data_IF_748416694510
#
_entry.id   IF_748416694510
#
_cell.length_a   1.000
_cell.length_b   1.000
_cell.length_c   1.000
_cell.angle_alpha   90.00
_cell.angle_beta   90.00
_cell.angle_gamma   90.00
#
_symmetry.space_group_name_H-M   'P 1'
#
loop_
_entity.id
_entity.type
_entity.pdbx_description
1 polymer ?
#
# COMPACT_ATOMS: atom_id res chain seq x y z
N UNK A 1 -11.27 20.65 8.50
CA UNK A 1 -11.59 21.51 8.92
C UNK A 1 -12.72 21.83 8.89
N UNK A 2 -13.76 22.14 9.77
CA UNK A 2 -15.26 21.26 10.12
C UNK A 2 -16.14 22.77 9.20
N UNK A 3 -16.88 21.64 7.70
CA UNK A 3 -17.77 22.43 7.11
C UNK A 3 -19.34 22.38 7.69
N UNK A 4 -20.45 23.36 7.51
CA UNK A 4 -21.47 22.87 7.84
C UNK A 4 -21.90 23.66 6.75
N UNK A 5 -23.18 22.70 5.83
CA UNK A 5 -24.33 23.73 4.91
C UNK A 5 -25.59 23.07 5.55
N UNK A 6 -26.30 24.10 5.62
CA UNK A 6 -27.76 24.14 5.82
C UNK A 6 -28.62 23.13 4.43
N UNK A 7 -29.20 22.21 4.62
CA UNK A 7 -30.03 21.43 4.02
C UNK A 7 -31.68 21.70 4.14
N UNK A 8 -32.72 21.36 3.79
CA UNK A 8 -34.03 21.45 3.72
C UNK A 8 -34.51 20.06 3.23
N UNK A 9 -35.07 19.35 4.32
CA UNK A 9 -35.83 18.24 4.08
C UNK A 9 -36.87 17.43 3.20
N UNK A 10 -37.54 19.00 2.54
CA UNK A 10 -38.44 18.84 1.93
C UNK A 10 -37.95 18.55 0.36
N UNK A 11 -36.85 19.38 -0.13
CA UNK A 11 -36.32 19.07 -1.79
C UNK A 11 -35.06 18.24 -0.84
N UNK A 12 -34.81 18.28 -0.38
CA UNK A 12 -32.87 16.98 -0.31
C UNK A 12 -33.74 15.85 0.32
N UNK A 13 -33.61 14.77 -0.02
CA UNK A 13 -34.51 12.99 0.78
C UNK A 13 -33.32 13.12 1.23
N UNK A 14 -31.91 13.44 1.16
CA UNK A 14 -30.20 12.92 1.80
C UNK A 14 -30.37 14.34 3.33
N UNK A 15 -31.09 15.04 3.27
CA UNK A 15 -30.57 15.82 4.28
C UNK A 15 -30.64 15.29 5.65
N UNK A 16 -29.88 15.52 6.53
CA UNK A 16 -30.30 14.95 7.55
C UNK A 16 -31.20 15.44 9.09
N UNK A 17 -31.96 14.76 10.14
CA UNK A 17 -32.87 15.03 11.03
C UNK A 17 -32.57 16.36 11.05
N UNK A 18 -31.59 17.18 11.83
CA UNK A 18 -31.24 18.44 12.32
C UNK A 18 -30.82 19.43 11.17
N UNK A 19 -31.59 19.06 9.70
CA UNK A 19 -31.33 20.06 8.76
C UNK A 19 -30.06 20.73 8.34
N UNK A 20 -29.16 20.01 8.98
CA UNK A 20 -27.77 20.79 8.42
C UNK A 20 -26.82 19.31 8.00
N UNK A 21 -25.89 19.33 7.04
CA UNK A 21 -24.64 18.82 6.86
C UNK A 21 -23.66 19.45 7.97
N UNK A 22 -22.78 18.15 7.96
CA UNK A 22 -21.58 18.72 8.79
C UNK A 22 -20.60 18.12 8.16
N UNK A 23 -19.27 18.45 7.68
CA UNK A 23 -18.38 17.63 6.63
C UNK A 23 -17.02 17.79 7.38
N UNK A 24 -16.69 16.81 7.31
CA UNK A 24 -14.83 17.01 7.15
C UNK A 24 -13.91 16.95 6.00
N UNK A 25 -13.39 18.47 6.50
CA UNK A 25 -13.09 19.70 4.93
C UNK A 25 -11.55 19.74 4.54
N UNK A 26 -11.08 19.72 3.84
CA UNK A 26 -9.71 19.74 3.67
C UNK A 26 -10.18 21.29 2.52
N UNK A 27 -9.25 22.24 3.06
CA UNK A 27 -9.66 23.30 2.40
C UNK A 27 -7.82 23.95 1.76
N UNK A 28 -7.90 24.63 0.61
CA UNK A 28 -6.78 24.72 0.18
C UNK A 28 -6.67 26.41 -0.49
N UNK A 29 -5.95 27.28 0.21
CA UNK A 29 -5.40 28.34 0.01
C UNK A 29 -4.13 28.65 -0.92
N UNK A 30 -4.03 29.81 -1.46
CA UNK A 30 -3.11 30.19 -2.48
C UNK A 30 -2.68 31.44 -1.87
N UNK A 31 -1.38 31.63 -2.18
CA UNK A 31 -0.43 32.57 -2.14
C UNK A 31 -1.02 33.73 -1.65
N UNK A 32 -1.97 34.19 -2.09
CA UNK A 32 -3.21 35.35 -2.03
C UNK A 32 -3.83 35.09 -0.78
N UNK A 33 -4.03 34.19 -0.36
CA UNK A 33 -4.94 33.81 0.17
C UNK A 33 -6.35 33.96 0.45
N UNK A 34 -6.54 33.41 -1.13
CA UNK A 34 -7.90 33.10 -1.40
C UNK A 34 -7.85 31.44 -1.54
N UNK A 35 -9.17 30.62 -1.06
CA UNK A 35 -9.90 29.20 -1.09
C UNK A 35 -9.73 29.05 -2.66
N UNK A 36 -9.27 27.88 -2.95
CA UNK A 36 -8.88 27.14 -4.53
C UNK A 36 -9.30 25.70 -4.55
N UNK A 37 -9.50 25.05 -3.29
CA UNK A 37 -9.79 24.05 -3.23
C UNK A 37 -10.71 23.99 -1.94
N UNK A 38 -11.89 23.49 -2.17
CA UNK A 38 -12.51 22.55 -1.08
C UNK A 38 -13.09 21.21 -1.01
N UNK A 39 -12.67 20.15 -0.47
CA UNK A 39 -13.24 19.12 -0.11
C UNK A 39 -13.50 18.48 0.95
N UNK A 40 -14.59 17.54 0.81
CA UNK A 40 -15.05 16.93 1.90
C UNK A 40 -15.11 15.83 1.94
N UNK A 41 -14.24 14.77 2.75
CA UNK A 41 -14.22 13.55 3.17
C UNK A 41 -15.07 12.64 2.48
N UNK A 42 -14.83 11.68 1.94
CA UNK A 42 -16.02 10.53 1.60
C UNK A 42 -16.18 9.21 2.50
N UNK A 43 -15.24 8.78 2.75
CA UNK A 43 -14.92 7.52 3.09
C UNK A 43 -14.57 7.92 4.89
N UNK A 44 -15.47 8.26 5.56
CA UNK A 44 -15.80 8.39 7.12
C UNK A 44 -14.87 6.91 8.00
N UNK A 45 -14.35 7.48 9.30
CA UNK A 45 -13.44 6.46 10.05
C UNK A 45 -14.24 6.70 11.41
N UNK A 46 -15.14 6.48 11.53
CA UNK A 46 -15.53 6.51 13.46
C UNK A 46 -15.94 7.93 13.67
N UNK A 47 -16.27 8.44 12.55
CA UNK A 47 -16.24 9.63 12.08
C UNK A 47 -18.29 10.35 13.03
N UNK A 48 -18.56 9.64 13.77
CA UNK A 48 -19.91 10.12 13.90
C UNK A 48 -20.27 11.55 13.83
N UNK A 49 -19.95 12.80 13.95
CA UNK A 49 -19.78 13.85 14.04
C UNK A 49 -20.12 14.43 12.52
N UNK A 50 -19.92 13.76 11.56
CA UNK A 50 -19.41 14.22 10.46
C UNK A 50 -20.16 13.42 9.21
N UNK A 51 -21.15 14.17 8.53
CA UNK A 51 -22.15 13.76 7.09
C UNK A 51 -20.60 12.97 5.99
N UNK A 52 -21.04 12.31 5.55
CA UNK A 52 -20.25 11.78 4.03
C UNK A 52 -21.14 12.32 2.84
N UNK A 53 -20.64 13.16 1.97
CA UNK A 53 -20.89 14.00 1.18
C UNK A 53 -21.61 13.08 0.45
N UNK A 54 -23.24 13.36 -0.46
CA UNK A 54 -24.33 12.70 -1.09
C UNK A 54 -23.64 11.92 -2.57
N UNK A 55 -23.02 13.02 -2.84
CA UNK A 55 -22.30 12.56 -4.49
C UNK A 55 -21.03 12.50 -3.86
N UNK A 56 -20.11 11.71 -4.90
CA UNK A 56 -18.26 11.92 -5.04
C UNK A 56 -17.78 13.00 -5.13
N UNK A 57 -17.44 13.77 -4.88
CA UNK A 57 -16.27 15.52 -4.79
C UNK A 57 -15.01 14.71 -5.18
N UNK A 58 -14.87 15.06 -6.49
CA UNK A 58 -13.06 14.98 -7.19
C UNK A 58 -12.32 16.34 -7.28
N UNK A 59 -11.91 16.70 -6.27
CA UNK A 59 -11.47 18.28 -6.09
C UNK A 59 -9.81 18.11 -6.74
N UNK A 60 -9.72 18.81 -7.26
CA UNK A 60 -8.22 19.48 -7.62
C UNK A 60 -8.51 21.18 -7.64
N UNK A 61 -7.04 21.35 -7.69
CA UNK A 61 -6.31 22.68 -7.89
C UNK A 61 -5.05 22.83 -8.80
N UNK A 62 -5.50 23.89 -9.13
CA UNK A 62 -3.54 24.27 -10.15
C UNK A 62 -2.94 24.71 -9.75
N UNK A 63 -1.38 24.62 -9.76
CA UNK A 63 -0.26 25.67 -9.12
C UNK A 63 1.03 25.77 -10.29
N UNK A 64 1.37 27.71 -10.29
CA UNK A 64 2.23 27.92 -11.52
C UNK A 64 3.48 27.13 -11.78
N UNK A 65 3.44 26.35 -10.22
CA UNK A 65 5.17 25.98 -10.04
C UNK A 65 4.98 24.47 -10.25
N UNK A 66 3.63 23.62 -10.04
CA UNK A 66 3.74 22.36 -10.55
C UNK A 66 2.76 21.54 -11.39
N UNK A 67 1.77 22.42 -11.46
CA UNK A 67 0.76 21.83 -12.60
C UNK A 67 -0.74 21.41 -11.37
N UNK A 68 -1.05 20.43 -11.69
CA UNK A 68 -2.41 19.68 -11.22
C UNK A 68 -2.56 18.94 -9.51
N UNK A 69 -3.21 19.39 -9.11
CA UNK A 69 -3.00 18.34 -7.25
C UNK A 69 -4.57 18.21 -7.45
N UNK A 70 -4.43 16.95 -6.72
CA UNK A 70 -5.32 16.11 -6.08
C UNK A 70 -5.55 16.71 -4.43
N UNK A 71 -6.81 15.92 -4.07
CA UNK A 71 -6.87 16.43 -2.92
C UNK A 71 -7.55 15.22 -2.09
N UNK A 72 -7.46 14.23 -1.26
CA UNK A 72 -8.12 13.79 -0.61
C UNK A 72 -8.24 13.25 0.83
N UNK A 73 -8.16 12.65 1.98
CA UNK A 73 -8.58 12.34 3.12
C UNK A 73 -8.27 11.30 4.09
N UNK A 74 -7.15 11.13 4.61
CA UNK A 74 -6.71 9.77 5.64
C UNK A 74 -7.76 8.35 4.80
N UNK A 75 -8.34 7.96 5.41
CA UNK A 75 -9.16 6.49 4.58
C UNK A 75 -9.50 6.63 3.32
N UNK A 76 -9.96 7.59 2.69
CA UNK A 76 -10.10 7.80 1.32
C UNK A 76 -9.09 6.75 0.39
N UNK A 77 -7.44 6.77 0.70
CA UNK A 77 -6.55 6.04 0.12
C UNK A 77 -7.03 4.78 0.10
N UNK A 78 -7.55 3.96 0.72
CA UNK A 78 -8.05 2.61 0.73
C UNK A 78 -9.50 2.30 -0.08
N UNK A 79 -9.49 3.56 -1.14
CA UNK A 79 -11.10 2.99 -1.72
C UNK A 79 -10.77 4.36 -3.01
N UNK A 80 -11.69 3.49 -3.68
CA UNK A 80 -11.88 4.21 -5.24
C UNK A 80 -12.06 5.66 -5.55
N UNK A 81 -13.07 5.69 -4.50
CA UNK A 81 -13.51 7.69 -4.94
C UNK A 81 -13.22 7.92 -3.17
N UNK A 82 -12.11 9.43 -3.28
CA UNK A 82 -12.06 9.73 -4.89
C UNK A 82 -10.40 9.27 -5.52
N UNK A 83 -9.73 8.91 -4.63
CA UNK A 83 -8.52 8.54 -4.83
C UNK A 83 -8.46 7.90 -5.58
N UNK A 84 -8.36 6.44 -6.45
CA UNK A 84 -7.91 5.96 -7.84
C UNK A 84 -8.52 6.51 -8.72
N UNK A 85 -9.64 7.10 -8.43
CA UNK A 85 -10.46 7.78 -9.68
C UNK A 85 -9.40 9.19 -10.12
N UNK A 86 -9.46 9.90 -8.96
CA UNK A 86 -8.12 11.04 -9.86
C UNK A 86 -7.33 11.12 -9.98
N UNK A 87 -6.31 9.68 -9.86
CA UNK A 87 -4.85 9.50 -10.34
C UNK A 87 -5.23 8.67 -12.03
N UNK A 88 -5.95 7.27 -12.22
CA UNK A 88 -6.37 7.04 -12.52
C UNK A 88 -6.98 6.95 -14.15
N UNK A 89 -7.88 7.48 -13.50
CA UNK A 89 -9.23 8.29 -14.67
C UNK A 89 -9.26 10.10 -15.00
N UNK A 90 -8.44 10.68 -13.85
CA UNK A 90 -8.44 12.41 -14.22
C UNK A 90 -6.81 12.27 -14.63
N UNK A 91 -5.97 11.53 -14.05
CA UNK A 91 -4.47 11.76 -14.52
C UNK A 91 -3.40 12.58 -13.79
N UNK A 92 -4.46 12.68 -12.13
CA UNK A 92 -3.51 13.21 -11.29
C UNK A 92 -2.51 13.11 -10.85
N UNK A 93 -1.19 13.82 -10.69
CA UNK A 93 0.17 12.85 -10.54
C UNK A 93 0.58 13.45 -9.60
N UNK A 94 0.25 14.35 -8.66
CA UNK A 94 0.56 14.93 -7.28
C UNK A 94 -0.67 15.39 -6.43
N UNK A 95 -0.63 14.78 -5.06
CA UNK A 95 -1.56 14.74 -4.07
C UNK A 95 -1.13 15.93 -3.18
N UNK A 96 -2.33 16.32 -2.00
CA UNK A 96 -1.81 16.43 -0.99
C UNK A 96 -2.77 15.74 0.06
N UNK A 97 -2.33 15.10 1.40
CA UNK A 97 -3.11 14.30 1.89
C UNK A 97 -2.89 14.76 3.29
N UNK A 98 -4.00 15.07 4.04
CA UNK A 98 -4.04 15.38 5.14
C UNK A 98 -4.54 14.17 6.12
N UNK A 99 -3.84 13.43 7.16
CA UNK A 99 -4.87 12.39 7.52
C UNK A 99 -4.16 12.50 8.80
N UNK A 100 -4.78 11.92 9.89
CA UNK A 100 -4.95 11.12 11.17
C UNK A 100 -4.92 9.69 11.12
N UNK A 101 -4.05 9.10 10.70
CA UNK A 101 -3.43 7.71 10.57
C UNK A 101 -3.22 6.72 11.87
N UNK A 102 -4.31 6.16 12.20
CA UNK A 102 -3.44 4.86 13.51
C UNK A 102 -3.06 3.87 12.63
N UNK A 103 -1.21 3.55 12.90
CA UNK A 103 -0.97 2.56 12.74
C UNK A 103 -1.56 1.22 12.37
N UNK A 104 -1.35 0.26 11.65
CA UNK A 104 -2.08 -1.23 12.03
C UNK A 104 -1.06 -1.91 11.38
N UNK A 105 -0.05 -2.52 11.92
CA UNK A 105 0.72 -3.07 11.87
C UNK A 105 0.50 -4.65 11.21
N UNK A 106 1.35 -5.51 10.47
CA UNK A 106 2.38 -5.62 9.12
C UNK A 106 1.55 -4.79 8.13
N UNK A 107 0.51 -4.38 8.17
CA UNK A 107 0.10 -4.29 6.65
C UNK A 107 -0.01 -2.83 6.28
N UNK A 108 -0.70 -1.83 7.36
CA UNK A 108 -1.17 -0.55 7.07
C UNK A 108 -0.87 0.28 8.48
N UNK A 109 0.95 0.43 8.07
CA UNK A 109 1.38 1.41 8.56
C UNK A 109 1.29 2.43 7.61
N UNK A 110 1.45 3.97 8.53
CA UNK A 110 1.14 5.44 7.61
C UNK A 110 2.23 5.25 6.42
N UNK A 111 3.31 5.49 6.94
CA UNK A 111 3.96 5.50 6.10
C UNK A 111 4.68 4.17 4.86
N UNK A 112 4.44 3.25 5.57
CA UNK A 112 4.48 2.18 4.53
C UNK A 112 2.97 1.85 3.70
N UNK A 113 2.25 2.00 3.80
CA UNK A 113 0.68 2.08 2.73
C UNK A 113 0.70 3.46 1.56
N UNK A 114 0.97 4.34 2.33
CA UNK A 114 1.05 6.03 1.59
C UNK A 114 2.60 5.74 0.72
N UNK A 115 3.66 5.44 1.10
CA UNK A 115 4.56 4.99 0.06
C UNK A 115 4.39 3.89 -0.99
N UNK A 116 3.55 2.90 -0.58
CA UNK A 116 3.12 1.57 -1.11
C UNK A 116 2.67 2.18 -2.37
N UNK A 117 1.51 3.04 -2.37
CA UNK A 117 0.20 4.10 -2.64
C UNK A 117 0.96 5.13 -3.84
N UNK A 118 1.73 5.33 -3.68
CA UNK A 118 3.09 6.84 -3.96
C UNK A 118 3.80 5.92 -4.95
N UNK A 119 4.39 4.75 -5.19
CA UNK A 119 4.50 4.00 -5.93
C UNK A 119 3.68 3.24 -6.73
N UNK A 120 3.06 2.48 -6.77
CA UNK A 120 2.12 1.53 -7.46
C UNK A 120 1.27 2.60 -8.42
N UNK A 121 0.77 3.99 -7.88
CA UNK A 121 0.13 5.08 -8.61
C UNK A 121 0.81 6.31 -9.08
N UNK A 122 2.10 5.75 -8.96
CA UNK A 122 3.03 7.12 -9.62
C UNK A 122 2.66 8.44 -9.14
N UNK A 123 2.40 8.97 -8.08
CA UNK A 123 1.84 9.93 -7.95
C UNK A 123 3.38 10.65 -6.77
N UNK A 124 2.99 11.42 -6.57
CA UNK A 124 3.93 12.25 -5.74
C UNK A 124 2.84 12.75 -4.01
N UNK A 125 3.15 12.03 -3.29
CA UNK A 125 2.41 11.89 -2.15
C UNK A 125 2.30 12.79 -1.22
N UNK A 126 1.98 14.05 -0.89
CA UNK A 126 2.16 15.10 0.51
C UNK A 126 1.22 14.49 1.80
N UNK A 127 1.98 13.74 2.59
CA UNK A 127 1.14 13.67 3.67
C UNK A 127 1.11 13.94 4.38
N UNK A 128 0.44 14.71 5.60
CA UNK A 128 0.61 14.85 6.62
C UNK A 128 0.07 14.53 7.97
N UNK A 129 0.28 13.78 8.52
CA UNK A 129 -0.75 12.71 9.47
C UNK A 129 -0.34 13.83 10.98
N UNK A 130 -1.49 13.59 11.80
CA UNK A 130 -1.02 13.76 13.16
C UNK A 130 0.03 13.32 14.17
N UNK A 131 0.50 13.70 14.89
CA UNK A 131 1.14 12.78 15.91
C UNK A 131 0.62 13.23 17.11
N UNK A 132 0.26 11.78 17.73
CA UNK A 132 -0.77 11.71 19.47
C UNK A 132 -0.14 10.09 19.58
N UNK A 133 0.69 10.19 20.40
CA UNK A 133 0.98 8.91 20.95
C UNK A 133 0.35 7.98 21.74
N UNK A 134 -1.01 8.40 22.07
CA UNK A 134 -1.34 7.83 22.44
C UNK A 134 -2.40 6.80 22.32
N UNK A 135 -2.58 7.39 20.84
CA UNK A 135 -3.06 6.99 19.42
C UNK A 135 -2.65 6.19 18.95
N UNK A 136 -1.31 5.57 19.14
CA UNK A 136 -0.41 5.41 18.09
C UNK A 136 -0.45 6.19 16.24
N UNK A 137 -1.03 7.63 16.83
CA UNK A 137 -0.93 8.01 15.35
C UNK A 137 0.31 8.68 15.38
N UNK A 138 1.23 8.51 14.31
CA UNK A 138 2.27 8.74 14.10
C UNK A 138 2.94 8.09 12.33
N UNK A 139 4.10 8.76 11.52
CA UNK A 139 3.89 8.53 10.31
C UNK A 139 3.37 9.68 9.11
N UNK A 140 4.55 10.60 9.11
CA UNK A 140 4.36 11.67 8.06
C UNK A 140 4.82 11.95 6.79
N UNK A 141 5.32 11.95 6.02
CA UNK A 141 6.10 11.70 4.60
C UNK A 141 5.73 12.90 3.13
N UNK A 142 6.70 12.90 2.66
CA UNK A 142 6.57 13.71 1.31
C UNK A 142 7.18 11.74 0.33
N UNK A 143 6.28 11.43 0.07
CA UNK A 143 6.78 10.29 -1.31
C UNK A 143 6.38 10.37 -2.53
N UNK A 144 7.70 10.22 -3.01
CA UNK A 144 7.57 9.88 -4.75
C UNK A 144 7.55 8.85 -4.85
N UNK A 145 7.25 8.40 -6.54
CA UNK A 145 7.11 6.74 -6.70
C UNK A 145 8.39 6.19 -6.49
N UNK A 146 9.74 6.48 -6.65
CA UNK A 146 10.48 6.00 -5.81
C UNK A 146 11.59 6.57 -4.66
N UNK A 147 11.37 7.24 -4.01
CA UNK A 147 12.15 7.91 -2.61
C UNK A 147 11.01 8.53 -1.95
N UNK A 148 11.37 8.34 -0.50
CA UNK A 148 10.06 8.77 0.33
C UNK A 148 11.23 9.44 1.41
N UNK A 149 11.12 10.37 1.98
CA UNK A 149 11.71 11.83 3.04
C UNK A 149 10.05 11.23 4.33
N UNK A 150 10.33 10.56 5.20
CA UNK A 150 9.59 10.09 6.48
C UNK A 150 9.41 10.75 7.46
N UNK A 151 9.26 10.80 8.52
CA UNK A 151 8.94 11.15 10.01
C UNK A 151 8.06 10.09 10.78
N UNK A 152 8.71 9.16 11.46
CA UNK A 152 7.85 8.21 12.49
C UNK A 152 8.47 8.28 14.17
N UNK A 153 7.90 8.66 14.53
CA UNK A 153 8.10 9.19 16.53
C UNK A 153 7.11 8.22 17.25
N UNK A 154 7.37 7.13 17.91
CA UNK A 154 6.13 6.77 18.61
C UNK A 154 6.38 7.50 19.84
N UNK A 155 7.64 7.96 20.63
CA UNK A 155 7.75 8.02 21.78
C UNK A 155 7.22 9.95 22.14
N UNK A 156 7.84 10.76 20.95
CA UNK A 156 7.97 12.17 21.71
C UNK A 156 6.24 12.50 21.05
N UNK A 157 5.89 13.78 21.69
CA UNK A 157 4.59 14.40 21.00
C UNK A 157 4.67 15.66 20.05
N UNK A 158 6.02 15.81 19.89
CA UNK A 158 6.22 17.17 18.79
C UNK A 158 5.83 16.57 17.30
N UNK A 159 5.50 17.93 16.63
CA UNK A 159 5.82 18.10 15.73
C UNK A 159 6.60 18.08 14.57
N UNK A 160 6.71 17.99 13.35
CA UNK A 160 7.66 17.74 12.39
C UNK A 160 7.27 18.22 11.42
N UNK A 161 8.47 19.50 10.94
CA UNK A 161 8.42 19.73 9.72
C UNK A 161 9.38 18.95 8.41
N UNK A 162 8.64 18.44 7.26
CA UNK A 162 9.43 17.53 6.48
C UNK A 162 9.80 18.57 5.29
N UNK A 163 10.98 18.98 4.24
CA UNK A 163 10.81 19.84 3.10
C UNK A 163 11.80 19.19 2.43
N UNK A 164 11.34 19.38 1.29
CA UNK A 164 12.41 17.89 0.44
C UNK A 164 11.64 18.88 -0.99
N UNK A 165 12.69 18.94 -2.39
CA UNK A 165 12.62 19.46 -3.43
C UNK A 165 11.92 17.82 -3.92
N UNK A 166 10.77 17.86 -4.50
CA UNK A 166 10.04 17.13 -5.65
C UNK A 166 10.11 16.90 -7.14
N UNK A 167 9.98 16.28 -7.88
CA UNK A 167 9.82 16.44 -9.54
C UNK A 167 8.17 16.73 -9.69
N UNK A 168 8.39 17.94 -10.54
CA UNK A 168 6.89 17.56 -10.59
C UNK A 168 6.14 16.84 -11.89
N UNK A 169 5.33 15.96 -11.68
CA UNK A 169 4.76 14.43 -12.35
C UNK A 169 3.59 15.39 -13.29
N UNK A 170 3.49 16.36 -13.44
CA UNK A 170 2.36 16.41 -14.28
C UNK A 170 2.49 16.82 -15.74
N UNK A 171 1.31 16.10 -16.57
CA UNK A 171 1.99 15.84 -17.80
C UNK A 171 2.37 17.14 -18.75
N UNK A 172 1.87 18.16 -18.15
CA UNK A 172 1.68 19.47 -18.66
C UNK A 172 3.10 20.02 -18.63
N UNK A 173 3.91 19.61 -18.11
CA UNK A 173 5.08 20.09 -17.22
C UNK A 173 6.25 19.04 -17.92
N UNK A 174 5.96 17.84 -18.29
CA UNK A 174 6.93 16.66 -18.44
C UNK A 174 7.05 16.88 -20.12
N UNK A 175 6.34 17.36 -21.08
CA UNK A 175 6.37 17.61 -22.53
C UNK A 175 6.21 16.26 -22.88
N UNK A 176 6.42 15.33 -23.97
CA UNK A 176 6.52 14.19 -24.86
C UNK A 176 7.17 12.78 -23.91
N UNK A 177 8.47 13.53 -22.85
CA UNK A 177 8.66 12.59 -22.19
C UNK A 177 7.98 11.55 -21.35
N UNK A 178 6.53 11.09 -21.51
CA UNK A 178 5.79 10.68 -21.27
C UNK A 178 6.55 9.21 -20.99
N UNK A 179 6.71 8.54 -21.23
CA UNK A 179 7.71 7.21 -21.19
C UNK A 179 8.89 6.90 -20.53
N UNK A 180 8.84 8.14 -19.52
CA UNK A 180 10.15 8.16 -18.10
C UNK A 180 9.40 7.96 -16.80
N UNK A 181 7.88 8.05 -17.06
CA UNK A 181 6.71 7.35 -16.03
C UNK A 181 6.63 6.06 -15.92
N UNK A 182 7.77 5.34 -15.27
CA UNK A 182 7.97 3.98 -15.86
C UNK A 182 7.73 3.21 -14.39
N UNK A 183 7.29 2.01 -13.87
CA UNK A 183 5.92 1.95 -14.06
C UNK A 183 5.05 2.18 -13.16
N UNK A 184 3.36 3.09 -13.17
CA UNK A 184 2.38 2.78 -12.60
C UNK A 184 2.50 0.91 -12.66
N UNK A 185 1.94 0.54 -11.47
CA UNK A 185 1.52 -1.19 -11.28
C UNK A 185 0.11 -1.44 -12.27
N UNK A 186 0.38 -1.23 -13.61
CA UNK A 186 -0.58 -1.55 -14.39
C UNK A 186 -0.05 -1.20 -16.18
N UNK A 187 1.00 -1.24 -16.12
CA UNK A 187 1.99 -1.12 -17.86
C UNK A 187 2.84 -2.07 -18.10
N UNK A 188 2.64 -3.03 -18.28
CA UNK A 188 3.88 -4.09 -18.79
C UNK A 188 4.82 -2.84 -19.25
N UNK A 189 6.38 -3.85 -18.64
CA UNK A 189 7.67 -3.03 -18.61
C UNK A 189 8.03 -3.26 -20.29
N UNK A 190 8.10 -2.09 -20.59
CA UNK A 190 8.36 -1.49 -21.95
C UNK A 190 9.98 -2.07 -22.03
N UNK A 191 10.01 -2.32 -21.31
CA UNK A 191 12.05 -3.01 -22.22
C UNK A 191 12.10 -4.56 -22.25
N UNK A 192 11.81 -5.11 -23.11
CA UNK A 192 13.33 -6.16 -22.74
C UNK A 192 14.19 -6.26 -22.20
N UNK A 193 13.99 -7.15 -21.11
CA UNK A 193 15.52 -7.14 -20.13
C UNK A 193 16.74 -6.91 -21.23
N UNK A 194 17.44 -6.04 -21.41
CA UNK A 194 18.90 -5.15 -21.78
C UNK A 194 19.11 -5.95 -20.52
N UNK A 195 20.09 -7.29 -20.86
CA UNK A 195 20.87 -8.17 -20.10
C UNK A 195 20.46 -7.70 -18.27
N UNK A 196 18.93 -8.41 -18.00
CA UNK A 196 18.89 -8.84 -16.05
C UNK A 196 20.16 -9.34 -16.08
N UNK A 197 20.73 -8.50 -14.73
CA UNK A 197 21.10 -9.34 -13.61
C UNK A 197 19.98 -10.50 -12.76
N UNK A 198 19.77 -11.18 -13.71
CA UNK A 198 18.83 -12.68 -13.63
C UNK A 198 20.21 -13.23 -12.58
N UNK A 199 19.33 -13.15 -11.39
CA UNK A 199 20.39 -13.71 -10.55
C UNK A 199 20.72 -15.52 -10.96
N UNK A 200 21.86 -15.42 -11.51
CA UNK A 200 22.32 -17.00 -12.58
C UNK A 200 21.58 -18.15 -11.83
N UNK A 201 20.09 -18.55 -11.88
CA UNK A 201 19.37 -19.77 -11.77
C UNK A 201 21.13 -20.82 -11.46
N UNK A 202 21.93 -20.89 -12.40
CA UNK A 202 23.32 -21.05 -12.19
C UNK A 202 24.24 -20.93 -10.81
N UNK A 203 23.90 -19.99 -9.82
CA UNK A 203 24.41 -20.00 -9.00
C UNK A 203 23.64 -20.61 -7.55
N UNK A 204 22.19 -21.29 -7.81
CA UNK A 204 21.74 -22.31 -7.36
C UNK A 204 22.21 -23.87 -7.65
N UNK A 205 22.68 -24.36 -7.09
CA UNK A 205 23.22 -25.85 -8.46
C UNK A 205 22.08 -26.11 -8.96
N UNK A 206 21.93 -25.98 -10.58
CA UNK A 206 21.33 -25.83 -11.19
C UNK A 206 20.97 -27.44 -12.00
N UNK A 207 20.43 -28.13 -11.07
CA UNK A 207 19.87 -29.94 -11.20
C UNK A 207 18.61 -29.75 -10.86
N UNK A 208 18.15 -28.98 -10.62
CA UNK A 208 16.20 -28.96 -10.54
C UNK A 208 16.08 -27.64 -11.95
N UNK A 209 15.65 -28.75 -13.17
CA UNK A 209 15.49 -28.11 -14.27
C UNK A 209 14.03 -26.92 -14.24
N UNK A 210 14.04 -25.79 -14.42
CA UNK A 210 13.08 -25.16 -14.66
C UNK A 210 11.85 -25.54 -15.21
N UNK A 211 10.93 -26.14 -14.82
CA UNK A 211 9.18 -26.00 -15.22
C UNK A 211 8.56 -25.69 -14.20
N UNK A 212 7.65 -24.52 -14.74
CA UNK A 212 6.44 -24.39 -14.15
C UNK A 212 5.63 -25.37 -14.11
N UNK A 213 4.96 -26.02 -12.51
CA UNK A 213 4.75 -26.77 -12.15
C UNK A 213 2.98 -26.32 -12.69
N UNK A 214 2.80 -26.90 -13.83
CA UNK A 214 1.52 -27.13 -15.04
C UNK A 214 0.71 -28.13 -13.39
N UNK A 215 0.52 -28.84 -12.66
CA UNK A 215 -0.05 -29.59 -11.88
C UNK A 215 0.23 -30.02 -10.72
N UNK A 216 -0.72 -29.97 -10.19
CA UNK A 216 -0.58 -30.01 -8.29
C UNK A 216 -0.03 -31.47 -7.64
N UNK A 217 0.45 -32.59 -8.97
CA UNK A 217 0.39 -33.72 -8.62
C UNK A 217 2.43 -33.59 -8.52
N UNK A 218 2.74 -32.48 -9.08
CA UNK A 218 4.19 -32.58 -9.39
C UNK A 218 5.33 -32.03 -8.44
N UNK A 219 4.06 -31.65 -7.12
CA UNK A 219 4.96 -30.29 -6.54
C UNK A 219 5.07 -31.09 -4.56
N UNK A 220 4.87 -32.41 -5.29
CA UNK A 220 4.36 -33.12 -3.77
C UNK A 220 5.64 -33.96 -2.98
N UNK A 221 7.17 -33.24 -3.62
CA UNK A 221 8.20 -34.11 -3.09
C UNK A 221 8.93 -33.31 -2.43
N UNK A 222 8.64 -32.04 -1.93
CA UNK A 222 9.94 -30.90 -0.85
C UNK A 222 8.86 -31.17 0.45
N UNK A 223 9.59 -31.20 1.33
CA UNK A 223 9.46 -31.24 2.66
C UNK A 223 7.91 -30.89 3.11
N UNK A 224 6.74 -31.08 3.22
CA UNK A 224 5.60 -30.40 3.45
C UNK A 224 5.81 -29.88 4.38
N UNK A 225 5.76 -27.87 4.26
CA UNK A 225 5.68 -27.49 5.32
C UNK A 225 4.39 -27.41 5.85
N UNK A 226 3.79 -27.14 7.04
CA UNK A 226 2.29 -27.51 6.77
C UNK A 226 1.85 -25.85 7.31
N UNK A 227 1.08 -25.62 6.26
CA UNK A 227 0.15 -24.84 6.61
C UNK A 227 -0.51 -24.28 7.98
N UNK A 228 -0.67 -23.22 8.09
CA UNK A 228 -1.27 -22.48 9.80
C UNK A 228 -2.17 -21.60 9.48
N UNK A 229 -3.11 -21.37 10.59
CA UNK A 229 -4.24 -20.15 10.15
C UNK A 229 -3.61 -18.92 11.55
N UNK A 230 -3.80 -17.43 11.02
CA UNK A 230 -3.11 -16.92 12.16
C UNK A 230 -3.74 -15.63 11.67
N UNK A 231 -4.20 -14.63 12.76
CA UNK A 231 -5.10 -13.42 12.53
C UNK A 231 -3.99 -12.61 12.42
N UNK A 232 -4.36 -11.58 10.92
CA UNK A 232 -3.03 -10.24 10.60
C UNK A 232 -4.12 -9.54 10.38
N UNK A 233 -4.39 -8.06 10.68
CA UNK A 233 -5.05 -6.97 10.80
C UNK A 233 -6.40 -7.51 10.68
N UNK A 234 -6.92 -8.03 11.85
CA UNK A 234 -8.18 -8.40 11.57
C UNK A 234 -8.74 -9.79 11.10
N UNK A 235 -8.03 -9.86 9.96
CA UNK A 235 -8.18 -11.33 9.19
C UNK A 235 -7.68 -12.73 9.13
N UNK A 236 -8.47 -13.53 8.75
CA UNK A 236 -7.60 -14.87 8.81
C UNK A 236 -7.19 -15.26 7.75
N UNK A 237 -5.23 -15.55 8.01
CA UNK A 237 -4.67 -15.77 6.68
C UNK A 237 -4.12 -17.14 6.57
N UNK A 238 -4.39 -17.54 5.47
CA UNK A 238 -3.82 -19.01 5.45
C UNK A 238 -2.47 -18.92 5.70
N UNK A 239 -1.10 -19.24 6.31
CA UNK A 239 0.20 -18.89 6.21
C UNK A 239 1.13 -20.59 5.72
N UNK A 240 2.31 -19.99 5.47
CA UNK A 240 3.09 -21.22 5.56
C UNK A 240 4.58 -20.76 6.12
N UNK A 241 5.00 -21.32 7.24
CA UNK A 241 6.61 -20.77 7.30
C UNK A 241 7.66 -20.98 6.44
N UNK A 242 8.63 -20.19 6.79
CA UNK A 242 10.12 -19.80 5.81
C UNK A 242 10.67 -21.39 6.59
N UNK A 243 11.65 -22.30 5.75
CA UNK A 243 12.26 -23.30 6.05
C UNK A 243 13.69 -22.65 5.87
N UNK A 244 14.65 -23.11 6.32
CA UNK A 244 16.27 -22.75 6.23
C UNK A 244 16.86 -21.29 5.81
N UNK A 245 17.57 -20.98 5.15
CA UNK A 245 17.79 -19.80 4.68
C UNK A 245 17.54 -19.22 3.53
N UNK A 246 17.48 -20.19 2.73
CA UNK A 246 16.69 -19.97 1.57
C UNK A 246 15.38 -21.20 1.57
N UNK A 247 14.40 -20.67 -0.08
CA UNK A 247 14.01 -21.03 -0.20
C UNK A 247 12.70 -21.06 -1.46
N UNK A 248 11.69 -22.04 -2.21
CA UNK A 248 11.24 -21.36 -2.61
C UNK A 248 9.56 -22.10 -2.53
N UNK A 249 8.61 -21.37 -2.26
CA UNK A 249 7.42 -21.09 -1.19
C UNK A 249 6.25 -20.75 -2.06
N UNK A 250 4.96 -21.97 -2.06
CA UNK A 250 4.07 -21.39 -2.69
C UNK A 250 2.81 -21.66 -1.56
N UNK A 251 1.55 -20.91 -1.69
CA UNK A 251 0.46 -20.76 -0.99
C UNK A 251 -0.12 -20.04 -1.63
N UNK A 252 -1.92 -20.73 -1.46
CA UNK A 252 -3.28 -20.10 -2.51
C UNK A 252 -4.65 -20.23 -0.97
N UNK A 253 -5.20 -19.18 -1.35
CA UNK A 253 -6.42 -19.38 -0.64
C UNK A 253 -7.49 -18.37 -1.62
N UNK A 254 -8.54 -19.12 -2.37
CA UNK A 254 -9.39 -18.94 -3.17
C UNK A 254 -8.59 -18.99 -4.54
N UNK A 255 -8.96 -17.87 -5.25
CA UNK A 255 -8.42 -17.63 -6.69
C UNK A 255 -6.79 -16.71 -6.81
N UNK A 256 -6.62 -16.53 -5.24
CA UNK A 256 -5.03 -15.88 -5.02
C UNK A 256 -4.30 -16.82 -4.70
N UNK A 257 -2.79 -17.13 -5.66
CA UNK A 257 -1.87 -17.71 -5.22
C UNK A 257 -0.47 -16.90 -5.18
N UNK A 258 0.29 -16.98 -3.86
CA UNK A 258 1.34 -16.32 -3.68
C UNK A 258 2.84 -17.27 -3.82
N UNK A 259 3.92 -16.47 -4.99
CA UNK A 259 4.73 -17.62 -4.33
C UNK A 259 6.05 -16.47 -3.90
N UNK A 260 7.50 -16.92 -3.43
CA UNK A 260 8.61 -16.37 -2.88
C UNK A 260 9.50 -17.49 -3.01
N UNK A 261 10.37 -16.28 -3.81
CA UNK A 261 11.87 -17.43 -3.79
C UNK A 261 12.46 -16.02 -2.60
N UNK A 262 13.41 -16.75 -1.77
CA UNK A 262 13.76 -16.00 -0.52
C UNK A 262 15.22 -16.56 -0.40
N UNK A 263 15.97 -15.66 0.02
CA UNK A 263 17.46 -15.79 0.67
C UNK A 263 17.63 -15.01 2.01
N UNK A 264 17.82 -15.67 2.96
CA UNK A 264 17.52 -14.41 4.13
C UNK A 264 19.24 -14.51 5.08
N UNK A 265 19.71 -13.77 5.94
CA UNK A 265 21.04 -13.99 7.03
C UNK A 265 20.88 -14.47 7.49
N UNK A 266 20.21 -15.42 8.55
CA UNK A 266 20.07 -16.38 9.47
C UNK A 266 18.26 -16.91 9.57
N UNK A 267 18.23 -17.46 10.44
CA UNK A 267 17.04 -18.20 10.26
C UNK A 267 16.20 -18.32 12.49
N UNK A 268 16.70 -17.39 12.55
CA UNK A 268 16.48 -16.81 13.75
C UNK A 268 15.20 -16.59 14.18
N UNK A 269 15.11 -15.43 13.35
CA UNK A 269 13.36 -14.83 13.80
C UNK A 269 12.41 -15.75 12.73
N UNK A 270 11.44 -15.88 12.85
CA UNK A 270 10.49 -16.35 12.94
C UNK A 270 9.31 -15.65 11.50
N UNK A 271 9.82 -16.28 9.93
CA UNK A 271 8.83 -15.56 9.04
C UNK A 271 8.13 -16.51 8.61
N UNK A 272 6.94 -16.12 7.44
CA UNK A 272 5.85 -16.94 7.22
C UNK A 272 5.71 -16.25 5.68
N UNK A 273 5.19 -16.77 4.85
CA UNK A 273 4.35 -16.10 3.87
C UNK A 273 3.16 -16.52 3.81
N UNK A 274 2.09 -15.41 3.57
CA UNK A 274 0.99 -15.23 3.74
C UNK A 274 -0.03 -14.95 2.67
N UNK A 275 -1.11 -15.79 2.49
CA UNK A 275 -2.13 -14.99 1.33
C UNK A 275 -3.59 -15.03 2.50
N UNK A 276 -3.98 -14.01 1.61
CA UNK A 276 -5.55 -13.74 1.89
C UNK A 276 -6.22 -13.66 1.12
N UNK A 277 -7.25 -13.90 0.61
CA UNK A 277 -8.57 -13.34 -0.08
C UNK A 277 -9.97 -13.49 0.15
N UNK A 278 -10.49 -12.24 0.44
CA UNK A 278 -11.45 -11.98 1.33
C UNK A 278 -12.27 -11.08 1.44
N UNK A 279 -13.44 -10.42 2.06
CA UNK A 279 -14.15 -8.94 2.50
C UNK A 279 -13.23 -9.03 3.98
N UNK A 280 -12.50 -7.59 4.11
CA UNK A 280 -12.55 -7.62 5.30
C UNK A 280 -13.76 -6.34 5.93
N UNK A 281 -13.73 -6.67 6.84
CA UNK A 281 -14.83 -5.73 8.23
C UNK A 281 -14.52 -5.14 9.37
N UNK A 282 -13.31 -5.02 9.59
CA UNK A 282 -13.11 -4.54 11.19
C UNK A 282 -12.91 -3.47 11.13
N UNK A 283 -13.19 -2.43 11.77
CA UNK A 283 -12.87 -0.62 11.40
C UNK A 283 -13.06 -0.23 9.78
N UNK A 284 -13.94 -1.16 9.29
CA UNK A 284 -14.47 -0.71 7.56
C UNK A 284 -14.52 -1.79 6.64
N UNK A 285 -15.15 -1.69 5.33
CA UNK A 285 -15.74 -2.85 5.02
C UNK A 285 -14.96 -2.55 3.08
N UNK A 286 -14.35 -3.87 3.44
CA UNK A 286 -13.37 -3.68 1.99
C UNK A 286 -12.63 -4.76 1.38
N UNK A 287 -12.61 -5.21 -0.05
CA UNK A 287 -12.33 -6.74 -0.37
C UNK A 287 -11.00 -6.56 -0.55
N UNK A 288 -10.27 -7.41 -0.24
CA UNK A 288 -8.51 -7.73 -0.06
C UNK A 288 -8.07 -9.11 -0.41
N UNK A 289 -7.28 -8.84 -1.97
CA UNK A 289 -6.41 -9.88 -2.33
C UNK A 289 -4.72 -9.44 -1.88
N UNK A 290 -4.89 -10.67 -0.80
CA UNK A 290 -2.74 -10.27 -0.39
C UNK A 290 -2.48 -11.35 -0.25
N UNK A 291 -0.52 -10.93 -0.70
CA UNK A 291 0.28 -11.89 -0.49
C UNK A 291 1.61 -11.03 0.32
N UNK A 292 1.81 -11.45 1.40
CA UNK A 292 2.70 -10.90 2.70
C UNK A 292 3.69 -12.05 2.88
N UNK A 293 5.27 -11.06 2.87
CA UNK A 293 5.84 -12.28 3.92
C UNK A 293 5.79 -11.58 5.24
N UNK A 294 6.13 -12.07 5.99
CA UNK A 294 5.85 -11.31 7.35
C UNK A 294 6.83 -11.73 8.56
N UNK A 295 7.29 -10.89 9.26
CA UNK A 295 8.42 -11.57 10.74
C UNK A 295 6.84 -11.22 11.28
N UNK A 296 7.57 -12.59 12.17
CA UNK A 296 5.97 -13.00 13.45
C UNK A 296 6.73 -12.56 14.91
N UNK A 297 5.95 -12.19 15.59
CA UNK A 297 6.38 -11.41 16.90
C UNK A 297 7.12 -12.40 17.84
N UNK A 298 6.80 -13.82 17.37
CA UNK A 298 7.05 -15.00 18.30
C UNK A 298 7.68 -15.86 17.77
N UNK A 299 7.75 -17.06 18.35
CA UNK A 299 8.42 -18.46 17.82
C UNK A 299 7.19 -19.05 17.58
N UNK A 300 5.60 -19.20 17.86
CA UNK A 300 4.71 -19.57 17.71
C UNK A 300 3.80 -18.94 16.53
N UNK A 301 3.24 -19.89 16.13
CA UNK A 301 2.35 -19.82 14.29
C UNK A 301 1.33 -18.46 14.61
N UNK A 302 0.53 -18.46 15.83
CA UNK A 302 -0.14 -17.58 16.27
C UNK A 302 0.34 -16.09 16.55
N UNK A 303 1.67 -15.80 16.45
CA UNK A 303 1.99 -14.52 17.26
C UNK A 303 2.30 -14.08 15.31
N UNK A 304 2.54 -14.89 14.22
CA UNK A 304 2.43 -14.03 12.80
C UNK A 304 1.31 -13.18 12.48
N UNK A 305 1.31 -11.79 12.32
CA UNK A 305 0.63 -11.04 11.72
C UNK A 305 0.54 -9.64 13.26
N UNK A 306 1.55 -10.46 14.60
CA UNK A 306 1.15 -9.57 16.00
C UNK A 306 2.22 -8.19 15.14
N UNK A 307 1.74 -6.78 15.50
CA UNK A 307 2.59 -5.95 15.58
C UNK A 307 3.58 -6.00 16.43
N UNK A 308 4.67 -5.57 15.19
CA UNK A 308 6.25 -5.22 15.73
C UNK A 308 6.75 -4.15 14.97
N UNK A 309 7.58 -3.21 14.96
CA UNK A 309 8.81 -2.45 14.50
C UNK A 309 9.83 -2.65 14.11
N UNK A 310 10.36 -3.46 14.97
CA UNK A 310 11.68 -4.52 15.52
C UNK A 310 11.78 -5.83 13.69
N UNK A 311 12.68 -6.26 13.46
CA UNK A 311 13.27 -7.10 12.20
C UNK A 311 15.11 -6.85 12.56
N UNK A 312 15.49 -8.47 12.82
CA UNK A 312 16.89 -8.57 12.43
C UNK A 312 17.42 -8.94 10.97
N UNK A 313 16.88 -9.58 10.84
CA UNK A 313 17.30 -10.75 9.63
C UNK A 313 17.00 -9.54 7.75
N UNK A 314 18.29 -9.64 8.05
CA UNK A 314 18.24 -9.16 6.09
C UNK A 314 17.47 -10.33 5.27
N UNK A 315 16.27 -10.03 4.33
CA UNK A 315 15.77 -11.15 3.46
C UNK A 315 15.60 -10.13 2.15
N UNK A 316 16.94 -11.39 0.96
CA UNK A 316 16.64 -11.00 -0.46
C UNK A 316 15.19 -11.94 -1.05
N UNK A 317 14.74 -10.87 -1.52
CA UNK A 317 13.48 -11.89 -1.95
C UNK A 317 12.99 -11.78 -3.40
N UNK A 318 12.38 -12.45 -4.01
CA UNK A 318 10.98 -12.20 -5.07
C UNK A 318 9.56 -12.67 -4.50
N UNK A 319 8.79 -11.81 -4.81
CA UNK A 319 7.75 -11.91 -4.15
C UNK A 319 6.50 -11.78 -5.17
N UNK A 320 5.50 -12.83 -6.08
CA UNK A 320 4.69 -12.92 -6.99
C UNK A 320 3.36 -13.49 -6.04
N UNK A 321 2.15 -12.46 -6.76
CA UNK A 321 1.04 -13.60 -6.71
C UNK A 321 -0.06 -13.05 -8.19
N UNK A 322 -0.99 -14.22 -8.61
CA UNK A 322 -1.76 -13.99 -9.33
C UNK A 322 -3.32 -13.40 -8.64
N UNK A 323 -3.08 -12.38 -9.32
CA UNK A 323 -4.71 -11.14 -8.63
C UNK A 323 -5.77 -11.14 -9.65
N UNK A 324 -7.06 -11.00 -8.89
CA UNK A 324 -8.07 -10.71 -9.92
C UNK A 324 -8.32 -9.19 -10.12
N UNK A 325 -8.10 -8.24 -9.10
CA UNK A 325 -8.30 -7.11 -9.53
C UNK A 325 -6.54 -6.08 -10.02
N UNK A 326 -6.66 -5.30 -10.98
CA UNK A 326 -5.38 -4.89 -11.44
C UNK A 326 -4.84 -3.71 -10.91
N UNK A 327 -5.36 -3.77 -9.03
CA UNK A 327 -5.36 -2.74 -8.38
C UNK A 327 -3.85 -3.30 -7.13
N UNK A 328 -2.72 -3.87 -7.21
CA UNK A 328 -1.77 -4.17 -6.55
C UNK A 328 -0.91 -2.57 -5.93
N UNK A 329 -0.32 -2.85 -4.51
CA UNK A 329 0.19 -1.78 -4.09
C UNK A 329 1.36 -2.80 -3.44
N UNK A 330 2.32 -2.88 -3.99
CA UNK A 330 3.75 -3.49 -3.13
C UNK A 330 4.31 -2.30 -2.22
N UNK A 331 4.38 -2.92 -0.85
CA UNK A 331 5.19 -2.22 -0.10
C UNK A 331 5.86 -3.02 0.70
N UNK A 332 7.14 -2.22 0.95
CA UNK A 332 8.35 -3.27 1.70
C UNK A 332 8.86 -1.88 3.07
N UNK A 333 8.75 -2.73 4.34
CA UNK A 333 8.60 -1.84 5.51
C UNK A 333 9.73 -3.02 6.21
N UNK A 334 11.05 -2.13 6.04
CA UNK A 334 12.30 -2.72 7.25
C UNK A 334 11.98 -2.12 8.81
N UNK A 335 13.14 -2.51 9.81
CA UNK A 335 13.04 -2.71 11.01
C UNK A 335 13.64 -0.83 11.23
N UNK A 336 12.40 -0.42 12.24
CA UNK A 336 12.37 0.89 12.93
C UNK A 336 11.68 1.39 11.72
N UNK A 337 10.82 1.03 11.17
CA UNK A 337 9.76 1.93 10.47
C UNK A 337 10.32 2.43 8.78
N UNK A 338 11.73 1.67 8.67
CA UNK A 338 12.33 2.19 7.25
C UNK A 338 11.73 2.12 6.22
N UNK A 339 11.33 2.60 5.38
CA UNK A 339 10.39 2.42 3.74
C UNK A 339 11.81 1.44 2.81
N UNK A 340 11.32 0.67 2.17
CA UNK A 340 12.37 0.35 0.87
C UNK A 340 11.51 0.12 -0.03
N UNK A 341 12.43 0.48 -1.55
CA UNK A 341 11.33 0.63 -3.05
C UNK A 341 12.03 -0.70 -3.22
N UNK A 342 11.00 -1.46 -4.23
CA UNK A 342 11.64 -2.58 -5.16
C UNK A 342 12.12 -2.24 -6.29
N UNK A 343 13.41 -3.53 -6.16
CA UNK A 343 14.50 -3.24 -7.47
C UNK A 343 13.78 -2.84 -8.71
N UNK A 344 12.81 -4.01 -8.74
CA UNK A 344 11.31 -4.32 -9.70
C UNK A 344 10.35 -4.95 -9.54
N UNK A 345 9.33 -4.56 -9.86
CA UNK A 345 7.97 -4.37 -9.52
C UNK A 345 6.86 -4.23 -11.06
N UNK A 346 6.18 -4.97 -11.06
CA UNK A 346 5.04 -4.76 -12.25
C UNK A 346 4.34 -6.37 -12.66
N UNK A 347 3.10 -5.88 -14.35
CA UNK A 347 2.93 -7.34 -14.48
C UNK A 347 3.47 -7.92 -15.15
N UNK A 348 3.72 -9.69 -14.99
CA UNK A 348 4.05 -10.58 -15.79
C UNK A 348 3.02 -11.32 -16.44
N UNK A 349 3.12 -11.51 -17.68
CA UNK A 349 1.96 -12.17 -18.61
C UNK A 349 0.92 -13.24 -18.06
N UNK A 350 -0.23 -12.15 -18.28
CA UNK A 350 -1.41 -12.62 -17.55
C UNK A 350 -2.10 -12.25 -16.46
N UNK A 351 -2.45 -12.70 -15.09
CA UNK A 351 -2.35 -11.79 -14.28
C UNK A 351 -1.35 -11.79 -12.85
N UNK A 352 -0.21 -12.31 -13.13
CA UNK A 352 0.95 -11.89 -12.23
C UNK A 352 1.63 -10.55 -11.99
N UNK A 353 1.65 -10.18 -10.72
CA UNK A 353 1.88 -9.23 -10.17
C UNK A 353 3.23 -9.58 -9.16
N UNK A 354 4.01 -9.16 -9.39
CA UNK A 354 5.43 -9.39 -8.46
C UNK A 354 6.39 -8.13 -8.55
N UNK A 355 7.05 -8.19 -7.07
CA UNK A 355 7.90 -7.26 -6.56
C UNK A 355 9.26 -8.43 -6.08
N UNK A 356 10.34 -7.56 -6.50
CA UNK A 356 11.59 -8.33 -5.86
C UNK A 356 12.58 -7.04 -5.56
N UNK A 357 13.18 -7.58 -4.02
CA UNK A 357 14.23 -6.76 -3.41
C UNK A 357 15.30 -7.72 -2.89
N UNK A 358 16.65 -7.16 -3.45
CA UNK A 358 17.85 -6.95 -3.24
C UNK A 358 18.52 -6.11 -2.34
N UNK A 359 19.34 -7.04 -1.32
CA UNK A 359 20.71 -5.82 -1.05
C UNK A 359 20.32 -4.98 0.46
N UNK A 360 18.80 -5.35 1.09
CA UNK A 360 18.48 -4.46 2.13
C UNK A 360 19.10 -4.58 3.23
N UNK A 361 19.21 -2.90 4.04
CA UNK A 361 20.32 -2.44 4.75
C UNK A 361 19.56 -2.59 6.50
N UNK A 362 18.06 -3.12 6.72
CA UNK A 362 17.45 -3.19 7.65
C UNK A 362 16.55 -4.32 7.71
N UNK A 363 16.61 -5.05 8.58
CA UNK A 363 15.96 -6.47 9.04
C UNK A 363 14.39 -6.35 8.57
N UNK A 364 14.32 -7.35 7.80
CA UNK A 364 12.29 -7.29 7.18
C UNK A 364 11.54 -7.66 8.48
N UNK A 365 10.85 -6.02 8.25
CA UNK A 365 9.49 -6.21 9.16
C UNK A 365 8.48 -7.17 8.22
N UNK A 366 7.70 -6.35 7.01
CA UNK A 366 6.94 -7.20 5.91
C UNK A 366 7.01 -6.52 4.47
N UNK A 367 7.58 -7.47 3.74
CA UNK A 367 6.96 -7.42 2.39
C UNK A 367 5.61 -8.21 1.98
N UNK A 368 4.73 -6.51 1.10
CA UNK A 368 3.58 -6.98 0.71
C UNK A 368 3.29 -6.81 -0.11
N UNK A 369 2.30 -7.55 -1.19
CA UNK A 369 1.57 -7.30 -2.28
C UNK A 369 -0.31 -7.01 -2.05
N UNK A 370 -0.49 -5.78 -1.89
CA UNK A 370 -1.80 -5.44 -1.27
C UNK A 370 -2.25 -5.07 -2.36
N UNK A 371 -3.46 -5.83 -2.98
CA UNK A 371 -4.27 -5.75 -3.78
C UNK A 371 -5.68 -5.60 -3.09
N UNK A 372 -6.38 -4.54 -3.60
CA UNK A 372 -7.92 -4.06 -3.97
C UNK A 372 -8.94 -4.64 -4.48
N UNK A 373 -9.98 -4.69 -4.59
CA UNK A 373 -10.90 -5.29 -5.54
C UNK A 373 -12.21 -4.44 -4.92
N UNK A 374 -11.87 -3.39 -5.82
CA UNK A 374 -13.28 -2.41 -4.82
C UNK A 374 -14.75 -2.44 -5.39
N UNK A 375 -14.79 -3.15 -6.62
CA UNK A 375 -16.15 -3.82 -7.26
C UNK A 375 -16.78 -4.71 -6.22
N UNK A 376 -15.88 -5.69 -5.43
CA UNK A 376 -16.18 -6.10 -4.15
C UNK A 376 -17.09 -5.68 -2.76
N UNK A 377 -16.50 -4.41 -2.62
CA UNK A 377 -16.73 -4.01 -1.41
C UNK A 377 -17.67 -3.84 -0.94
N UNK A 378 -18.85 -3.91 -1.61
CA UNK A 378 -20.57 -4.27 -1.66
C UNK A 378 -20.87 -5.30 -1.32
N UNK A 379 -20.45 -6.48 -1.24
CA UNK A 379 -20.97 -7.93 -1.13
C UNK A 379 -21.39 -8.51 -0.06
#
# INVERSE_FOLDING_TARGET
MPSRQNCNRISDPRCPEDSQYQFNTNVVFSDEGVIVARYHKQNLYFEVAFDAPPEFEYVTFTTPFAGRFGVFTCFDILFRNPAVTLVKEMGIRQIVYPTAWMNQLPLLAAVQFQSSFSHATGVTLLAANVRAAEYGITGSGIFTPWDSLIHHDTEGNSGKLLVRRVPVLDPSFIGDDRHKLVPFSGYQSSKEPEKMHVWPTSSFNANHDGKYCRKDSECAEGTSSTTFNSIMMYDNFTLVPLQGTEGNISICSGSVCCHLLFRRSDAHEFYALGVFNGLHVVHGTYYLEICALVRCTGEHHSSCGGETEHAQTLVDFRLAGIFVTPHVFPGILGSGMTLDVPDHSGWEGGNGFYMSRTGMSAGLVTAVLYGRHYEKDKV
#
